data_IF_402362075481
#
_entry.id   IF_402362075481
#
_cell.length_a   1.000
_cell.length_b   1.000
_cell.length_c   1.000
_cell.angle_alpha   90.00
_cell.angle_beta   90.00
_cell.angle_gamma   90.00
#
_symmetry.space_group_name_H-M   'P 1'
#
loop_
_entity.id
_entity.type
_entity.pdbx_description
1 polymer ?
#
# COMPACT_ATOMS: atom_id res chain seq x y z
N UNK A 1 9.95 9.88 -8.20
CA UNK A 1 8.56 9.55 -8.57
C UNK A 1 8.02 10.03 -7.85
N UNK A 2 6.73 11.11 -7.99
CA UNK A 2 5.93 11.33 -6.96
C UNK A 2 5.07 10.62 -6.26
N UNK A 3 4.90 10.76 -4.73
CA UNK A 3 4.23 9.66 -4.33
C UNK A 3 2.52 9.66 -5.57
N UNK A 4 2.09 9.19 -5.63
CA UNK A 4 0.66 8.08 -6.17
C UNK A 4 -0.29 8.66 -5.30
N UNK A 5 -0.56 8.59 -4.55
CA UNK A 5 -1.90 8.53 -3.04
C UNK A 5 -1.34 9.93 -2.13
N UNK A 6 -2.55 10.18 -1.48
CA UNK A 6 -1.80 11.59 -0.42
C UNK A 6 -2.82 11.39 0.35
N UNK A 7 -1.85 11.61 1.92
CA UNK A 7 -2.91 11.60 3.08
C UNK A 7 -4.27 12.07 2.91
N UNK A 8 -5.00 11.83 3.28
CA UNK A 8 -6.15 11.63 3.45
C UNK A 8 -6.76 10.92 2.69
N UNK A 9 -6.47 10.35 1.46
CA UNK A 9 -7.35 10.29 0.42
C UNK A 9 -7.79 8.32 1.11
N UNK A 10 -8.92 8.49 0.74
CA UNK A 10 -9.74 7.02 0.50
C UNK A 10 -9.01 5.85 -0.04
N UNK A 11 -8.89 4.66 -0.46
CA UNK A 11 -8.23 3.95 -0.88
C UNK A 11 -9.01 2.12 -0.67
N UNK A 12 -8.96 1.47 -1.78
CA UNK A 12 -8.92 0.22 -0.98
C UNK A 12 -7.92 -0.80 -1.78
N UNK A 13 -7.78 -1.51 -0.86
CA UNK A 13 -6.65 -2.89 -0.80
C UNK A 13 -6.96 -3.78 -1.81
N UNK A 14 -6.14 -3.77 -2.91
CA UNK A 14 -6.10 -4.86 -3.55
C UNK A 14 -4.81 -5.95 -3.68
N UNK A 15 -4.66 -7.20 -4.27
CA UNK A 15 -3.90 -7.85 -4.20
C UNK A 15 -2.70 -7.48 -4.92
N UNK A 16 -1.63 -7.66 -4.88
CA UNK A 16 -0.18 -7.04 -5.90
C UNK A 16 -0.23 -7.27 -7.07
N UNK A 17 -0.18 -6.81 -8.17
CA UNK A 17 -0.42 -7.02 -9.58
C UNK A 17 0.46 -7.99 -10.02
N UNK A 18 1.17 -8.17 -9.47
CA UNK A 18 2.61 -8.52 -10.12
C UNK A 18 3.04 -10.02 -8.91
N UNK A 19 2.19 -11.27 -9.69
CA UNK A 19 2.93 -12.39 -8.99
C UNK A 19 4.78 -12.74 -8.85
N UNK A 20 5.43 -11.53 -8.42
CA UNK A 20 6.62 -11.50 -8.25
C UNK A 20 7.39 -11.58 -6.83
N UNK A 21 6.37 -11.53 -6.12
CA UNK A 21 6.71 -11.98 -4.36
C UNK A 21 5.43 -12.36 -3.45
N UNK A 22 5.36 -13.45 -3.18
CA UNK A 22 4.54 -13.94 -2.28
C UNK A 22 4.94 -13.66 -1.07
N UNK A 23 5.66 -13.19 -0.58
CA UNK A 23 6.65 -12.60 0.57
C UNK A 23 5.82 -11.24 0.63
N UNK A 24 5.57 -10.22 -0.41
CA UNK A 24 4.87 -9.11 0.12
C UNK A 24 3.19 -9.37 -0.13
N UNK A 25 2.42 -10.41 -0.46
CA UNK A 25 1.50 -10.37 -0.36
C UNK A 25 0.51 -11.11 1.10
N UNK A 26 2.12 -12.13 1.56
CA UNK A 26 1.89 -12.42 2.79
C UNK A 26 1.02 -12.20 3.96
N UNK A 27 -0.31 -11.91 4.10
CA UNK A 27 -1.04 -11.53 5.40
C UNK A 27 -1.94 -10.05 4.47
N UNK A 28 -2.11 -10.20 3.62
CA UNK A 28 -2.91 -9.10 3.17
C UNK A 28 -4.51 -9.67 2.43
N UNK A 29 -4.49 -11.20 2.32
CA UNK A 29 -5.68 -11.69 1.99
C UNK A 29 -6.86 -11.31 2.64
N UNK A 30 -6.56 -11.19 4.49
CA UNK A 30 -7.23 -10.57 5.14
C UNK A 30 -8.40 -9.64 4.94
N UNK A 31 -7.58 -8.55 4.58
CA UNK A 31 -7.65 -6.78 4.70
C UNK A 31 -8.20 -6.92 3.07
N UNK A 32 -7.77 -7.80 2.18
CA UNK A 32 -8.43 -7.13 0.83
C UNK A 32 -10.13 -6.77 0.18
N UNK A 33 -10.18 -6.08 -0.71
CA UNK A 33 -11.39 -5.54 -0.89
C UNK A 33 -11.83 -4.31 0.55
N UNK A 34 -10.96 -4.05 1.51
CA UNK A 34 -11.25 -3.32 2.94
C UNK A 34 -11.08 -2.12 2.43
N UNK A 35 -11.85 -1.15 2.63
CA UNK A 35 -11.29 0.85 2.88
C UNK A 35 -10.63 1.00 3.82
N UNK A 36 -9.58 1.79 3.61
CA UNK A 36 -8.98 2.54 3.94
C UNK A 36 -8.88 3.91 4.21
N UNK A 37 -8.07 4.39 4.71
CA UNK A 37 -7.46 6.47 4.48
C UNK A 37 -5.87 6.30 4.48
N UNK A 38 -5.71 6.70 3.59
CA UNK A 38 -3.91 7.07 3.61
C UNK A 38 -3.70 8.15 4.89
N UNK A 39 -2.81 7.69 5.42
CA UNK A 39 -2.37 8.49 6.99
C UNK A 39 -0.78 8.84 6.76
N UNK A 40 -0.21 8.33 6.01
CA UNK A 40 0.92 8.65 5.66
C UNK A 40 1.75 7.78 5.06
N UNK A 41 2.62 8.30 4.20
CA UNK A 41 3.78 7.42 2.93
C UNK A 41 5.10 7.71 3.05
N UNK A 42 6.10 6.93 3.21
CA UNK A 42 7.38 6.72 3.35
C UNK A 42 8.22 6.11 1.58
N UNK A 43 9.13 6.54 1.67
CA UNK A 43 9.86 6.42 0.32
C UNK A 43 11.28 5.59 0.45
N UNK A 44 11.94 4.48 0.29
CA UNK A 44 13.01 3.69 -0.21
C UNK A 44 13.49 3.76 -1.21
N UNK A 45 15.20 3.83 -1.22
CA UNK A 45 15.69 3.60 -2.54
C UNK A 45 16.49 2.41 -2.24
N UNK A 46 16.51 1.79 -2.54
CA UNK A 46 17.30 -0.18 -2.07
C UNK A 46 18.14 0.17 -3.26
N UNK A 47 19.84 0.16 -2.76
CA UNK A 47 20.34 -0.04 -3.65
C UNK A 47 20.24 -1.37 -4.43
N UNK A 48 20.87 -0.65 -5.79
CA UNK A 48 20.37 -1.72 -7.18
C UNK A 48 19.49 -1.54 -7.78
N UNK A 49 18.22 -1.13 -7.26
CA UNK A 49 16.73 -1.29 -7.94
C UNK A 49 16.46 -0.36 -8.75
N UNK A 50 17.18 1.17 -8.74
CA UNK A 50 17.21 2.31 -9.42
C UNK A 50 16.38 2.74 -9.20
N UNK A 51 15.37 2.43 -9.00
CA UNK A 51 13.97 3.01 -8.22
C UNK A 51 13.49 3.40 -7.04
N UNK A 52 12.59 4.64 -6.40
CA UNK A 52 12.18 4.66 -5.49
C UNK A 52 10.69 4.08 -5.02
N UNK A 53 10.60 3.45 -4.01
CA UNK A 53 9.43 2.37 -3.93
C UNK A 53 8.69 3.23 -2.87
N UNK A 54 7.77 3.72 -3.22
CA UNK A 54 6.46 4.23 -2.04
C UNK A 54 5.96 2.95 -1.10
N UNK A 55 5.46 3.00 0.07
CA UNK A 55 5.17 2.52 1.17
C UNK A 55 4.17 3.61 1.91
N UNK A 56 2.76 3.13 1.68
CA UNK A 56 1.97 3.80 1.95
C UNK A 56 1.39 3.83 3.77
N UNK A 57 1.06 3.96 4.59
CA UNK A 57 0.47 3.51 6.07
C UNK A 57 -1.17 3.73 5.37
N UNK A 58 -1.93 3.00 5.91
CA UNK A 58 -3.39 2.73 5.23
C UNK A 58 -4.05 3.10 6.77
N UNK A 59 -4.96 3.27 7.04
CA UNK A 59 -5.73 3.12 8.19
C UNK A 59 -7.16 2.27 7.85
N UNK A 60 -7.06 1.23 8.44
CA UNK A 60 -8.61 0.62 8.09
C UNK A 60 -9.73 1.13 9.01
N UNK A 61 -10.59 1.69 8.77
CA UNK A 61 -12.33 2.32 9.33
C UNK A 61 -12.42 0.96 10.11
N UNK A 62 -12.45 -0.29 9.23
CA UNK A 62 -13.23 -1.17 9.60
C UNK A 62 -12.46 -2.23 11.02
N UNK A 63 -11.10 -1.95 11.13
CA UNK A 63 -10.13 -2.84 11.97
C UNK A 63 -9.31 -2.12 12.75
N UNK A 64 -9.27 -0.70 12.69
CA UNK A 64 -8.48 0.13 13.59
C UNK A 64 -7.00 -0.61 13.52
N UNK A 65 -6.85 -1.00 12.34
CA UNK A 65 -5.38 -1.65 11.95
C UNK A 65 -4.61 -0.49 10.83
N UNK A 66 -3.22 -0.50 11.41
CA UNK A 66 -2.73 0.15 10.21
C UNK A 66 -2.09 -0.93 9.52
N UNK A 67 -2.12 -0.75 7.96
CA UNK A 67 -1.08 -1.08 6.81
C UNK A 67 -0.13 -0.59 6.54
N UNK A 68 0.99 -1.77 5.94
CA UNK A 68 1.59 -0.67 5.04
C UNK A 68 1.85 -1.34 4.04
N UNK A 69 1.31 -0.39 2.82
CA UNK A 69 1.13 -1.03 1.71
C UNK A 69 1.85 -0.76 0.62
N UNK A 70 2.25 -1.20 -1.03
CA UNK A 70 2.95 -0.55 -1.95
C UNK A 70 1.99 0.14 -2.77
N UNK A 71 2.26 0.98 -4.02
CA UNK A 71 1.48 1.69 -4.91
C UNK A 71 0.63 0.96 -5.88
N UNK A 72 0.65 -0.48 -5.72
CA UNK A 72 0.42 -1.24 -6.70
C UNK A 72 -0.71 -1.89 -5.81
N UNK A 73 -0.68 -1.99 -4.61
CA UNK A 73 -1.65 -2.95 -3.72
C UNK A 73 -2.74 -2.21 -3.37
N UNK A 74 -2.68 -0.57 -4.10
CA UNK A 74 -4.05 0.21 -3.32
C UNK A 74 -4.45 0.44 -4.77
N UNK A 75 -5.76 0.75 -4.91
CA UNK A 75 -6.76 1.43 -5.72
C UNK A 75 -7.28 2.85 -5.20
N UNK A 76 -7.65 3.84 -5.87
CA UNK A 76 -8.50 4.91 -5.42
C UNK A 76 -9.97 4.34 -5.42
N UNK A 77 -10.59 4.83 -4.22
CA UNK A 77 -12.13 4.34 -4.37
C UNK A 77 -13.02 6.07 -4.83
#
# INVERSE_FOLDING_TARGET
>A
MPPRYKVGQKVVIVPARSGQAPARDAGLDDFTGRTGVVENYHWISPPGVGKEVFLYTVHIEKSDKDLVLYDDELRPV
#
